data_IF_970131491939
#
_entry.id   IF_970131491939
#
_cell.length_a   1.000
_cell.length_b   1.000
_cell.length_c   1.000
_cell.angle_alpha   90.00
_cell.angle_beta   90.00
_cell.angle_gamma   90.00
#
_symmetry.space_group_name_H-M   'P 1'
#
loop_
_entity.id
_entity.type
_entity.pdbx_description
1 polymer ?
#
# COMPACT_ATOMS: atom_id res chain seq x y z
N UNK A 1 28.52 20.73 8.82
CA UNK A 1 28.05 19.83 9.06
C UNK A 1 26.88 19.18 9.45
N UNK A 2 25.77 19.80 9.95
CA UNK A 2 24.46 19.70 10.32
C UNK A 2 23.66 19.88 9.14
N UNK A 3 23.99 20.57 8.29
CA UNK A 3 23.14 20.75 6.65
C UNK A 3 23.29 19.56 5.89
N UNK A 4 24.14 19.36 6.17
CA UNK A 4 24.62 17.88 5.28
C UNK A 4 24.30 16.03 5.96
N UNK A 5 23.92 16.75 7.54
CA UNK A 5 23.07 15.80 8.27
C UNK A 5 21.73 15.40 7.79
N UNK A 6 21.43 16.36 7.78
CA UNK A 6 19.95 17.05 7.51
C UNK A 6 19.38 16.39 5.42
N UNK A 7 20.12 16.69 5.06
CA UNK A 7 19.82 16.70 3.66
C UNK A 7 19.81 15.25 3.17
N UNK A 8 20.85 14.10 4.08
CA UNK A 8 21.09 12.80 3.61
C UNK A 8 19.49 12.37 4.86
N UNK A 9 19.30 12.51 5.95
CA UNK A 9 18.13 12.00 6.13
C UNK A 9 16.81 11.83 5.20
N UNK A 10 16.72 13.48 5.02
CA UNK A 10 15.53 13.48 4.07
C UNK A 10 15.96 12.73 2.89
N UNK A 11 16.60 12.47 2.21
CA UNK A 11 16.90 11.21 1.25
C UNK A 11 16.72 9.92 1.19
N UNK A 12 17.15 9.57 2.59
CA UNK A 12 16.90 8.45 2.80
C UNK A 12 15.06 8.01 3.31
N UNK A 13 14.44 8.70 3.83
CA UNK A 13 13.34 9.01 3.98
C UNK A 13 12.01 8.78 2.87
N UNK A 14 12.83 9.79 1.71
CA UNK A 14 12.11 9.51 0.70
C UNK A 14 12.23 7.98 -0.33
N UNK A 15 12.96 7.47 0.02
CA UNK A 15 13.64 6.67 -0.58
C UNK A 15 12.63 4.98 0.22
N UNK A 16 12.49 5.14 1.28
CA UNK A 16 12.05 4.73 2.11
C UNK A 16 10.42 4.78 1.97
N UNK A 17 9.73 5.63 1.45
CA UNK A 17 8.59 5.82 1.01
C UNK A 17 8.37 5.74 -0.48
N UNK A 18 9.10 6.03 -1.32
CA UNK A 18 9.32 5.30 -2.71
C UNK A 18 9.16 3.40 -2.39
N UNK A 19 10.42 2.96 -1.89
CA UNK A 19 9.98 1.89 -2.02
C UNK A 19 8.77 1.32 -1.32
N UNK A 20 8.21 1.87 0.03
CA UNK A 20 6.88 1.50 0.39
C UNK A 20 5.82 1.24 -0.43
N UNK A 21 5.69 2.61 -1.14
CA UNK A 21 4.59 2.64 -2.64
C UNK A 21 4.79 1.93 -3.58
N UNK A 22 5.99 1.34 -4.14
CA UNK A 22 6.31 0.53 -5.27
C UNK A 22 5.57 -0.57 -4.74
N UNK A 23 6.06 -1.08 -3.48
CA UNK A 23 5.60 -2.95 -3.02
C UNK A 23 4.32 -2.91 -3.18
N UNK A 24 3.58 -1.51 -2.14
CA UNK A 24 2.04 -1.55 -2.07
C UNK A 24 1.87 -1.73 -3.43
N UNK A 25 1.87 -1.21 -4.46
CA UNK A 25 1.53 -0.65 -5.54
C UNK A 25 1.26 -2.46 -6.37
N UNK A 26 2.42 -3.35 -6.50
CA UNK A 26 2.08 -4.49 -6.54
C UNK A 26 1.63 -5.57 -6.11
N UNK A 27 1.57 -5.63 -4.66
CA UNK A 27 1.28 -6.46 -3.71
C UNK A 27 -0.91 -5.88 -3.86
N UNK A 28 -1.11 -4.61 -4.07
CA UNK A 28 -2.32 -4.05 -4.58
C UNK A 28 -2.93 -5.08 -5.75
N UNK A 29 -2.14 -4.48 -6.77
CA UNK A 29 -2.25 -5.24 -8.11
C UNK A 29 -2.61 -6.64 -8.54
N UNK A 30 -1.75 -7.15 -8.15
CA UNK A 30 -2.06 -8.73 -7.84
C UNK A 30 -3.36 -9.13 -6.96
N UNK A 31 -3.47 -8.46 -5.89
CA UNK A 31 -5.16 -8.46 -5.16
C UNK A 31 -6.26 -8.89 -6.64
N UNK A 32 -5.52 -7.34 -6.97
CA UNK A 32 -7.42 -7.31 -8.26
C UNK A 32 -7.31 -7.56 -9.04
N UNK A 33 -6.32 -8.55 -9.93
CA UNK A 33 -6.03 -9.15 -11.38
C UNK A 33 -7.25 -10.29 -11.12
N UNK A 34 -7.31 -10.97 -9.89
CA UNK A 34 -8.28 -12.13 -10.02
C UNK A 34 -9.84 -11.49 -10.25
N UNK A 35 -9.90 -10.58 -9.79
CA UNK A 35 -11.33 -10.03 -9.46
C UNK A 35 -11.95 -9.13 -10.76
N UNK A 36 -10.73 -8.82 -11.30
CA UNK A 36 -10.77 -7.74 -12.54
C UNK A 36 -11.39 -9.14 -13.94
N UNK A 37 -10.57 -9.98 -13.95
CA UNK A 37 -10.95 -11.27 -15.04
C UNK A 37 -12.50 -11.71 -14.55
N UNK A 38 -12.88 -12.45 -13.26
CA UNK A 38 -14.20 -12.64 -12.94
C UNK A 38 -15.28 -11.43 -13.13
N UNK A 39 -15.03 -10.57 -12.82
CA UNK A 39 -15.77 -8.92 -13.17
C UNK A 39 -16.39 -8.84 -14.39
N UNK A 40 -14.99 -9.12 -15.32
CA UNK A 40 -15.65 -8.48 -16.92
C UNK A 40 -16.25 -10.08 -17.45
N UNK A 41 -15.93 -11.16 -17.17
CA UNK A 41 -16.84 -12.43 -17.80
C UNK A 41 -17.89 -12.40 -18.12
N UNK A 42 -18.43 -13.04 -18.91
CA UNK A 42 -19.76 -12.68 -19.35
C UNK A 42 -20.87 -14.17 -18.85
N UNK A 43 -20.34 -14.88 -17.77
CA UNK A 43 -21.09 -15.73 -17.02
C UNK A 43 -21.61 -14.77 -16.03
N UNK A 44 -23.05 -14.33 -15.55
CA UNK A 44 -23.51 -13.80 -14.39
C UNK A 44 -23.02 -14.50 -13.23
N UNK A 45 -23.16 -16.07 -12.82
CA UNK A 45 -22.91 -16.23 -11.64
C UNK A 45 -21.16 -16.07 -11.34
N UNK A 46 -20.12 -15.82 -12.06
CA UNK A 46 -19.02 -15.24 -11.91
C UNK A 46 -18.95 -13.81 -11.77
N UNK A 47 -19.44 -13.03 -12.44
CA UNK A 47 -19.70 -11.48 -11.88
C UNK A 47 -20.64 -11.67 -10.46
N UNK A 48 -21.52 -11.92 -10.05
CA UNK A 48 -22.11 -12.38 -8.67
C UNK A 48 -20.45 -12.51 -7.86
N UNK A 49 -20.19 -13.33 -8.03
CA UNK A 49 -19.11 -13.75 -7.24
C UNK A 49 -17.97 -12.82 -7.01
N UNK A 50 -17.80 -12.34 -8.45
CA UNK A 50 -16.57 -11.32 -8.71
C UNK A 50 -16.93 -9.69 -7.34
N UNK A 51 -18.12 -9.43 -7.22
CA UNK A 51 -18.91 -8.33 -6.65
C UNK A 51 -18.28 -8.97 -5.59
N UNK A 52 -18.59 -9.53 -4.77
CA UNK A 52 -18.42 -10.31 -3.44
C UNK A 52 -17.38 -10.40 -2.95
N UNK A 53 -16.33 -10.87 -3.95
CA UNK A 53 -14.97 -10.89 -3.58
C UNK A 53 -14.19 -9.34 -3.95
N UNK A 54 -14.97 -8.26 -4.61
CA UNK A 54 -14.29 -6.91 -4.49
C UNK A 54 -14.52 -6.60 -3.67
N UNK A 55 -15.57 -6.37 -3.03
CA UNK A 55 -15.93 -5.66 -1.90
C UNK A 55 -14.94 -6.27 -0.56
N UNK A 56 -14.20 -7.73 -0.75
CA UNK A 56 -13.97 -8.00 0.33
C UNK A 56 -12.05 -7.24 0.09
N UNK A 57 -11.80 -7.43 -1.32
CA UNK A 57 -10.86 -6.95 -1.62
C UNK A 57 -10.39 -5.38 -1.33
N UNK A 58 -11.66 -4.15 -1.11
CA UNK A 58 -11.28 -3.43 -1.43
C UNK A 58 -11.32 -2.72 0.36
N UNK A 59 -11.95 -3.71 1.16
CA UNK A 59 -11.80 -3.67 2.79
C UNK A 59 -10.35 -3.79 3.03
N UNK A 60 -10.07 -4.75 2.20
CA UNK A 60 -8.18 -5.82 2.50
C UNK A 60 -7.93 -4.55 2.41
N UNK A 61 -7.54 -4.08 0.74
CA UNK A 61 -7.15 -2.54 0.47
C UNK A 61 -7.04 -1.59 1.68
N UNK A 62 -8.35 -1.22 1.66
CA UNK A 62 -8.68 -0.30 3.00
C UNK A 62 -7.73 -0.40 4.22
N UNK A 63 -7.76 -1.50 4.49
CA UNK A 63 -6.81 -1.88 5.87
C UNK A 63 -5.70 -2.07 5.77
N UNK A 64 -4.94 -2.35 4.59
CA UNK A 64 -3.91 -2.37 4.48
C UNK A 64 -3.26 -1.02 4.14
N UNK A 65 -4.10 0.32 3.55
CA UNK A 65 -3.32 1.15 3.41
C UNK A 65 -3.32 1.99 4.80
N UNK A 66 -4.50 1.70 5.67
CA UNK A 66 -4.16 2.10 7.10
C UNK A 66 -3.24 1.81 8.21
N UNK A 67 -2.59 0.25 7.78
CA UNK A 67 -1.71 -0.19 8.55
C UNK A 67 -0.01 -0.12 8.37
N UNK A 68 -0.40 0.19 6.59
CA UNK A 68 0.81 0.89 5.93
C UNK A 68 1.51 2.76 6.51
N UNK A 69 0.04 3.43 6.49
CA UNK A 69 0.69 4.67 6.61
C UNK A 69 0.96 4.67 8.33
N UNK A 70 0.23 4.23 9.22
CA UNK A 70 0.85 4.17 10.34
C UNK A 70 2.11 3.67 10.65
N UNK A 71 2.31 2.90 10.07
CA UNK A 71 3.70 2.01 10.02
C UNK A 71 4.57 3.14 9.88
N UNK A 72 4.52 3.63 9.00
CA UNK A 72 5.51 4.58 8.10
C UNK A 72 5.78 6.04 9.32
N UNK A 73 4.16 6.16 9.91
CA UNK A 73 4.00 7.39 10.62
C UNK A 73 5.08 7.23 12.26
N UNK A 74 4.87 5.52 12.80
CA UNK A 74 5.77 4.98 13.60
C UNK A 74 7.08 5.27 13.07
N UNK A 75 7.57 5.03 12.39
CA UNK A 75 8.96 5.01 11.95
C UNK A 75 9.67 6.18 11.80
N UNK A 76 8.68 7.12 11.07
CA UNK A 76 9.38 8.16 10.81
C UNK A 76 9.30 8.75 12.24
N UNK A 77 8.28 9.22 13.02
CA UNK A 77 8.28 9.87 14.15
C UNK A 77 9.91 9.24 14.98
N UNK A 78 9.63 7.59 15.33
CA UNK A 78 10.77 7.48 15.69
C UNK A 78 11.95 7.82 15.62
N UNK A 79 12.07 8.05 14.20
CA UNK A 79 13.73 8.17 13.35
C UNK A 79 13.68 9.79 14.08
N UNK A 80 12.68 10.56 14.19
CA UNK A 80 12.96 12.08 14.37
C UNK A 80 12.84 12.61 15.95
N UNK A 81 12.38 11.41 16.64
CA UNK A 81 12.20 11.94 18.45
C UNK A 81 13.11 11.13 19.17
N UNK A 82 14.03 9.85 18.36
CA UNK A 82 15.09 9.10 18.75
C UNK A 82 14.34 8.51 20.24
N UNK A 83 13.53 8.24 20.69
CA UNK A 83 12.90 7.25 21.94
C UNK A 83 12.39 6.31 21.29
#
# INVERSE_FOLDING_TARGET
MAYMVSNNISAMLTRIDTIAISVSAILISILWIPIAFQFFSTDENKRMAARSRLKNAAIGTFIYILAVSGLLYAIFNYIITGS
#
